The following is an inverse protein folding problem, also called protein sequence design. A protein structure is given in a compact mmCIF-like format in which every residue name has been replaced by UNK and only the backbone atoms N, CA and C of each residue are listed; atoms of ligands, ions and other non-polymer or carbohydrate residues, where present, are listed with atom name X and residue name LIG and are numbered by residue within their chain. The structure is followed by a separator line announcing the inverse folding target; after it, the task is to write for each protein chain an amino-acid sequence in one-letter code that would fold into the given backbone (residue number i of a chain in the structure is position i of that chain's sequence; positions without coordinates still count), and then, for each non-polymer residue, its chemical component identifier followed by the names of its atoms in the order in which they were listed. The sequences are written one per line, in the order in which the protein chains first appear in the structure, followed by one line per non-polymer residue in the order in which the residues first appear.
data_IF_796313682956
#
_entry.id   IF_796313682956
#
_cell.length_a   1.000
_cell.length_b   1.000
_cell.length_c   1.000
_cell.angle_alpha   90.00
_cell.angle_beta   90.00
_cell.angle_gamma   90.00
#
_symmetry.space_group_name_H-M   'P 1'
#
loop_
_entity.id
_entity.type
_entity.pdbx_description
1 polymer ?
#
# COMPACT_ATOMS: atom_id res chain seq x y z
N UNK A 1 -34.62 32.54 1.33
CA UNK A 1 -33.75 31.41 0.32
C UNK A 1 -34.64 30.98 -0.09
N UNK A 2 -34.28 30.90 -1.56
CA UNK A 2 -35.19 30.66 -2.79
C UNK A 2 -34.56 29.67 -3.36
N UNK A 3 -34.90 28.39 -3.58
CA UNK A 3 -34.12 26.96 -4.17
C UNK A 3 -34.88 26.68 -5.08
N UNK A 4 -34.39 26.69 -6.51
CA UNK A 4 -35.02 25.88 -7.63
C UNK A 4 -34.46 24.63 -7.84
N UNK A 5 -34.94 23.46 -7.89
CA UNK A 5 -34.48 22.37 -8.89
C UNK A 5 -34.81 22.19 -9.91
N UNK A 6 -34.19 21.84 -10.79
CA UNK A 6 -34.41 21.47 -11.99
C UNK A 6 -33.94 20.32 -12.45
N UNK A 7 -34.76 19.23 -12.55
CA UNK A 7 -34.42 17.25 -13.31
C UNK A 7 -34.46 17.59 -15.09
N UNK A 8 -33.51 16.96 -15.40
CA UNK A 8 -33.65 16.68 -16.67
C UNK A 8 -33.38 14.86 -16.99
N UNK A 9 -34.20 14.23 -18.08
CA UNK A 9 -33.36 12.51 -18.41
C UNK A 9 -31.78 12.58 -18.40
N UNK A 10 -31.20 13.84 -18.95
CA UNK A 10 -30.03 13.35 -20.06
C UNK A 10 -28.94 13.90 -19.35
N UNK A 11 -29.21 15.40 -18.00
CA UNK A 11 -28.02 15.94 -17.16
C UNK A 11 -28.13 15.64 -15.66
N UNK A 12 -26.86 16.31 -14.71
CA UNK A 12 -26.54 16.28 -13.84
C UNK A 12 -28.28 17.39 -12.85
N UNK A 13 -28.92 17.10 -12.13
CA UNK A 13 -29.82 17.41 -11.67
C UNK A 13 -29.00 19.23 -11.18
N UNK A 14 -30.18 20.63 -11.41
CA UNK A 14 -29.24 21.64 -11.43
C UNK A 14 -30.02 22.49 -9.89
N UNK A 15 -29.28 22.60 -9.25
CA UNK A 15 -30.12 23.09 -8.10
C UNK A 15 -29.21 24.52 -7.91
N UNK A 16 -30.35 25.49 -8.39
CA UNK A 16 -30.24 27.00 -8.45
C UNK A 16 -30.76 27.85 -6.70
N UNK A 17 -29.72 28.68 -5.65
CA UNK A 17 -29.80 28.94 -4.41
C UNK A 17 -29.95 30.50 -4.45
N UNK A 18 -30.91 30.75 -4.59
CA UNK A 18 -30.99 32.53 -4.34
C UNK A 18 -30.66 33.39 -3.06
N UNK A 19 -29.68 33.74 -2.52
CA UNK A 19 -29.52 34.65 -1.08
C UNK A 19 -29.06 35.82 -1.22
N UNK A 20 -30.06 37.09 -1.42
CA UNK A 20 -29.52 38.27 -0.65
C UNK A 20 -29.44 38.71 -1.95
N UNK A 21 -29.79 38.23 -3.54
CA UNK A 21 -29.09 38.60 -4.26
C UNK A 21 -28.18 37.90 -5.55
N UNK A 22 -27.39 37.28 -4.13
CA UNK A 22 -26.65 36.25 -4.23
C UNK A 22 -27.26 35.20 -5.01
N UNK A 23 -26.77 34.79 -6.85
CA UNK A 23 -26.94 33.14 -7.07
C UNK A 23 -26.25 32.12 -7.22
N UNK A 24 -26.20 31.15 -6.19
CA UNK A 24 -25.31 29.81 -6.46
C UNK A 24 -26.10 28.81 -7.70
N UNK A 25 -25.03 28.19 -8.14
CA UNK A 25 -26.00 27.13 -9.22
C UNK A 25 -24.87 25.79 -8.92
N UNK A 26 -25.74 24.59 -8.26
CA UNK A 26 -24.58 23.31 -7.96
C UNK A 26 -25.33 22.17 -8.94
N UNK A 27 -24.80 21.60 -9.40
CA UNK A 27 -25.13 20.00 -10.19
C UNK A 27 -24.95 19.66 -9.30
N UNK A 28 -25.72 18.31 -8.71
CA UNK A 28 -25.65 17.40 -8.27
C UNK A 28 -26.09 16.23 -9.16
N UNK A 29 -25.56 14.94 -8.98
CA UNK A 29 -25.82 13.43 -9.28
C UNK A 29 -27.55 13.23 -9.13
N UNK A 30 -28.14 12.79 -9.85
CA UNK A 30 -29.53 12.55 -9.58
C UNK A 30 -29.85 11.80 -8.13
N UNK A 31 -28.99 10.75 -8.58
CA UNK A 31 -29.35 9.77 -7.39
C UNK A 31 -28.64 10.21 -5.52
N UNK A 32 -27.71 11.01 -5.57
CA UNK A 32 -27.37 11.39 -4.87
C UNK A 32 -28.33 12.77 -4.12
N UNK A 33 -29.10 13.12 -5.24
CA UNK A 33 -29.60 14.27 -5.03
C UNK A 33 -31.51 13.82 -4.16
N UNK A 34 -31.50 12.91 -4.95
CA UNK A 34 -32.86 11.54 -4.21
C UNK A 34 -32.48 11.19 -3.19
N UNK A 35 -31.35 10.82 -2.80
CA UNK A 35 -30.83 9.79 -1.23
C UNK A 35 -31.14 11.15 -0.46
N UNK A 36 -30.69 12.06 -0.62
CA UNK A 36 -30.64 13.39 0.56
C UNK A 36 -31.67 14.26 0.72
N UNK A 37 -33.25 14.34 -0.42
CA UNK A 37 -34.38 14.34 -0.03
C UNK A 37 -35.31 13.43 0.57
N UNK A 38 -34.69 12.37 0.61
CA UNK A 38 -35.69 11.30 0.84
C UNK A 38 -34.88 11.42 2.64
N UNK A 39 -33.36 11.47 2.60
CA UNK A 39 -32.98 11.31 4.00
C UNK A 39 -33.41 12.95 4.94
N UNK A 40 -33.90 13.71 3.99
CA UNK A 40 -34.62 14.87 5.07
C UNK A 40 -35.91 14.95 5.21
N UNK A 41 -36.60 14.42 4.63
CA UNK A 41 -38.27 13.93 5.12
C UNK A 41 -38.50 12.68 6.02
N UNK A 42 -37.24 12.32 6.57
CA UNK A 42 -37.79 11.13 7.72
C UNK A 42 -37.50 11.85 8.98
N UNK A 43 -38.10 12.62 9.23
CA UNK A 43 -38.20 14.04 10.70
C UNK A 43 -39.33 13.26 11.81
N UNK A 44 -40.70 12.85 11.10
CA UNK A 44 -41.44 13.06 12.04
C UNK A 44 -42.43 11.39 12.66
N UNK A 45 -41.66 10.25 12.26
CA UNK A 45 -42.09 9.43 12.91
C UNK A 45 -41.26 8.34 14.10
N UNK A 46 -40.61 9.04 15.03
CA UNK A 46 -39.96 8.96 16.17
C UNK A 46 -40.56 7.07 16.71
N UNK A 47 -40.13 6.09 15.96
CA UNK A 47 -40.43 5.09 16.69
C UNK A 47 -38.92 5.08 17.11
N UNK A 48 -38.50 4.46 18.31
CA UNK A 48 -36.96 4.53 18.93
C UNK A 48 -36.35 3.48 18.39
N UNK A 49 -35.97 3.17 17.15
CA UNK A 49 -35.11 2.27 16.54
C UNK A 49 -34.01 2.85 16.76
N UNK A 50 -33.49 2.38 17.47
CA UNK A 50 -31.83 2.65 17.53
C UNK A 50 -31.22 2.38 15.87
N UNK A 51 -30.69 3.57 15.53
CA UNK A 51 -30.44 3.72 13.98
C UNK A 51 -28.98 2.44 13.66
N UNK A 52 -29.57 1.83 12.98
CA UNK A 52 -28.86 0.20 13.15
C UNK A 52 -27.74 0.57 11.86
N UNK A 53 -26.52 1.13 12.44
CA UNK A 53 -24.59 1.37 12.00
C UNK A 53 -25.33 0.82 10.45
N UNK A 54 -25.51 1.60 9.23
CA UNK A 54 -25.30 1.51 7.84
C UNK A 54 -23.56 1.28 7.44
N UNK A 55 -23.24 0.35 7.30
CA UNK A 55 -21.70 -0.01 6.40
C UNK A 55 -21.59 0.81 5.38
N UNK A 56 -21.33 1.83 5.38
CA UNK A 56 -20.97 2.80 4.26
C UNK A 56 -20.25 2.46 3.24
N UNK A 57 -18.56 1.32 3.66
CA UNK A 57 -17.67 1.17 2.97
C UNK A 57 -16.99 -0.05 3.36
N UNK A 58 -16.93 -1.48 2.70
CA UNK A 58 -16.01 -2.09 3.25
C UNK A 58 -14.90 -2.39 2.50
N UNK A 59 -13.98 -2.77 3.03
CA UNK A 59 -12.24 -3.58 2.42
C UNK A 59 -13.02 -4.53 1.63
N UNK A 60 -12.20 -5.09 0.85
CA UNK A 60 -12.23 -6.82 0.06
C UNK A 60 -11.75 -7.47 0.79
N UNK A 61 -11.31 -9.01 0.68
CA UNK A 61 -10.49 -9.60 1.56
C UNK A 61 -9.14 -8.84 1.02
N UNK A 62 -8.75 -9.10 2.29
CA UNK A 62 -7.13 -8.95 2.42
C UNK A 62 -5.86 -9.64 2.63
N UNK A 63 -5.01 -9.94 1.91
CA UNK A 63 -3.56 -10.72 2.57
C UNK A 63 -3.50 -10.40 3.88
N UNK A 64 -2.85 -11.95 4.29
CA UNK A 64 -2.27 -12.25 5.71
C UNK A 64 -1.58 -10.67 6.15
N UNK A 65 -1.33 -10.19 6.79
CA UNK A 65 -0.36 -8.61 7.35
C UNK A 65 -0.25 -7.83 6.49
N UNK A 66 -1.35 -7.44 5.88
CA UNK A 66 -2.09 -6.00 5.46
C UNK A 66 -1.93 -5.33 6.62
N UNK A 67 -1.18 -4.17 6.37
CA UNK A 67 -1.63 -3.15 7.31
C UNK A 67 -1.81 -2.12 6.79
N UNK A 68 -1.89 -1.27 5.81
CA UNK A 68 -2.63 -0.38 5.09
C UNK A 68 -3.20 -0.71 3.56
N UNK A 69 -4.30 -0.14 3.79
CA UNK A 69 -5.01 -0.73 2.11
C UNK A 69 -5.57 0.63 1.54
N UNK A 70 -5.65 0.85 0.30
CA UNK A 70 -6.24 2.20 0.06
C UNK A 70 -6.64 2.18 -1.22
N UNK A 71 -7.89 2.36 -2.06
CA UNK A 71 -8.24 2.24 -3.72
C UNK A 71 -8.18 3.58 -4.22
N UNK A 72 -7.40 4.09 -4.90
CA UNK A 72 -7.36 5.28 -5.88
C UNK A 72 -8.14 5.60 -7.46
N UNK A 73 -8.77 6.89 -7.07
CA UNK A 73 -9.74 6.66 -8.34
C UNK A 73 -9.87 6.48 -9.13
N UNK A 74 -8.62 5.98 -9.77
CA UNK A 74 -8.17 4.62 -11.20
C UNK A 74 -8.50 3.48 -11.47
N UNK A 75 -9.05 3.28 -10.04
CA UNK A 75 -9.48 2.03 -9.60
C UNK A 75 -8.21 1.10 -9.07
N UNK A 76 -6.77 1.61 -9.17
CA UNK A 76 -5.91 1.16 -8.28
C UNK A 76 -5.98 0.78 -6.82
N UNK A 77 -5.73 -0.62 -6.37
CA UNK A 77 -6.02 -1.10 -5.18
C UNK A 77 -4.41 -1.21 -4.71
N UNK A 78 -3.97 -0.61 -3.72
CA UNK A 78 -2.67 -0.39 -2.83
C UNK A 78 -2.54 -0.93 -1.65
N UNK A 79 -1.59 -1.68 -1.65
CA UNK A 79 -1.79 -2.83 -0.65
C UNK A 79 0.08 -2.49 0.29
N UNK A 80 -0.15 -2.06 1.22
CA UNK A 80 0.96 -2.60 2.22
C UNK A 80 1.30 -3.80 3.21
N UNK A 81 1.75 -4.56 3.01
CA UNK A 81 2.27 -5.97 3.62
C UNK A 81 3.28 -6.26 4.15
N UNK A 82 3.56 -6.52 6.05
CA UNK A 82 4.43 -6.96 6.34
C UNK A 82 5.18 -8.21 6.32
N UNK A 83 6.18 -8.45 6.00
CA UNK A 83 7.18 -9.66 6.14
C UNK A 83 8.21 -9.72 7.36
N UNK A 84 7.62 -10.56 8.39
CA UNK A 84 8.60 -10.60 9.55
C UNK A 84 10.34 -10.80 9.29
N UNK A 85 10.73 -10.41 10.30
CA UNK A 85 12.09 -11.03 10.20
C UNK A 85 12.15 -12.91 10.36
N UNK A 86 13.08 -12.96 9.18
CA UNK A 86 12.97 -14.49 9.15
C UNK A 86 14.34 -15.05 8.23
N UNK A 87 14.75 -16.36 8.48
CA UNK A 87 16.02 -16.63 8.22
C UNK A 87 15.38 -17.54 6.91
N UNK A 88 16.03 -17.19 5.63
CA UNK A 88 15.78 -18.16 4.60
C UNK A 88 17.58 -18.36 3.42
N UNK A 89 16.91 -19.58 2.41
CA UNK A 89 18.09 -20.13 1.97
C UNK A 89 18.20 -18.98 0.50
N UNK A 90 19.13 -18.52 0.40
CA UNK A 90 19.60 -17.56 -0.27
C UNK A 90 20.15 -18.13 -1.58
N UNK A 91 19.77 -17.86 -2.57
CA UNK A 91 20.66 -18.59 -4.06
C UNK A 91 21.20 -17.73 -4.80
N UNK A 92 22.48 -17.74 -4.56
CA UNK A 92 23.45 -16.07 -5.30
C UNK A 92 24.30 -16.89 -6.69
N UNK A 93 23.90 -16.48 -7.64
CA UNK A 93 24.25 -16.80 -8.99
C UNK A 93 24.02 -18.68 -8.79
N UNK A 94 25.14 -19.48 -8.40
CA UNK A 94 25.00 -20.56 -8.68
C UNK A 94 25.40 -21.70 -7.39
N UNK A 95 25.39 -20.46 -6.28
CA UNK A 95 25.65 -21.08 -4.79
C UNK A 95 24.86 -20.55 -3.46
N UNK A 96 24.47 -21.76 -3.34
CA UNK A 96 23.45 -21.61 -2.02
C UNK A 96 23.61 -21.05 -0.70
N UNK A 97 23.29 -20.61 0.32
CA UNK A 97 23.58 -19.79 0.98
C UNK A 97 22.15 -20.33 2.31
N UNK A 98 22.79 -20.81 3.43
CA UNK A 98 21.59 -21.56 3.82
C UNK A 98 21.52 -20.17 5.16
N UNK A 99 20.14 -20.15 5.66
CA UNK A 99 19.40 -19.78 7.03
C UNK A 99 20.22 -18.21 7.05
N UNK A 100 20.00 -17.28 5.89
CA UNK A 100 20.42 -16.18 5.86
C UNK A 100 18.92 -14.98 6.26
N UNK A 101 19.66 -14.55 7.43
CA UNK A 101 18.72 -13.47 7.90
C UNK A 101 18.17 -12.61 7.57
N UNK A 102 17.35 -12.08 7.12
CA UNK A 102 16.36 -11.17 6.73
C UNK A 102 15.80 -9.95 7.80
N UNK A 103 15.92 -8.35 7.27
CA UNK A 103 15.06 -8.39 8.99
C UNK A 103 13.85 -8.25 8.38
N UNK A 104 13.06 -7.09 8.92
CA UNK A 104 11.38 -6.97 9.54
C UNK A 104 11.24 -6.17 8.13
N UNK A 105 10.28 -6.40 6.94
CA UNK A 105 10.44 -5.98 5.78
C UNK A 105 8.99 -5.16 5.42
N UNK A 106 8.82 -4.22 4.72
CA UNK A 106 7.04 -3.74 4.37
C UNK A 106 6.93 -3.65 2.86
N UNK A 107 6.57 -4.77 2.26
CA UNK A 107 6.08 -4.41 0.69
C UNK A 107 4.64 -3.54 0.84
N UNK A 108 4.92 -2.95 -0.64
CA UNK A 108 4.03 -1.92 -1.51
C UNK A 108 3.21 -2.78 -2.64
N UNK A 109 2.36 -3.18 -3.24
CA UNK A 109 1.63 -3.51 -4.09
C UNK A 109 0.75 -2.51 -4.29
N UNK A 110 1.22 -2.22 -5.84
CA UNK A 110 -0.26 -1.75 -6.63
C UNK A 110 -0.60 -2.30 -7.96
N UNK A 111 -1.96 -2.71 -7.65
CA UNK A 111 -3.01 -3.95 -8.36
C UNK A 111 -4.14 -2.88 -9.25
N UNK A 112 -3.44 -2.61 -10.50
CA UNK A 112 -4.77 -1.50 -11.56
C UNK A 112 -4.97 -2.80 -12.57
N UNK A 113 -6.25 -2.87 -12.88
CA UNK A 113 -6.39 -3.66 -14.20
C UNK A 113 -6.19 -5.59 -13.65
N UNK A 114 -6.28 -5.78 -12.45
CA UNK A 114 -5.90 -7.12 -12.15
C UNK A 114 -4.40 -7.60 -12.42
N UNK A 115 -3.68 -6.38 -12.13
CA UNK A 115 -1.96 -6.67 -12.70
C UNK A 115 -1.09 -5.91 -11.87
N UNK A 116 -0.16 -6.57 -11.44
CA UNK A 116 0.91 -5.95 -10.34
C UNK A 116 1.80 -4.80 -11.01
N UNK A 117 0.62 -3.41 -10.91
CA UNK A 117 1.40 -2.48 -11.31
C UNK A 117 2.67 -1.64 -10.45
N UNK A 118 2.69 -1.91 -9.30
CA UNK A 118 3.68 -1.11 -8.34
C UNK A 118 4.49 -2.55 -7.62
N UNK A 119 5.71 -2.18 -6.93
CA UNK A 119 6.24 -3.35 -6.09
C UNK A 119 7.32 -2.56 -5.66
N UNK A 120 7.35 -1.84 -4.02
CA UNK A 120 8.39 -1.67 -3.78
C UNK A 120 8.18 -2.31 -2.07
N UNK A 121 9.62 -2.17 -1.59
CA UNK A 121 9.81 -2.94 -0.57
C UNK A 121 11.14 -2.43 0.26
N UNK A 122 10.69 -2.10 1.79
CA UNK A 122 11.19 -1.27 2.70
C UNK A 122 11.84 -2.34 3.82
N UNK A 123 12.85 -2.06 4.58
CA UNK A 123 13.33 -2.11 6.28
C UNK A 123 12.94 -1.35 6.70
N UNK A 124 12.41 -2.39 8.08
CA UNK A 124 12.52 -1.67 9.30
C UNK A 124 12.87 -2.15 10.41
N UNK A 125 13.16 -1.57 11.39
CA UNK A 125 13.87 -2.36 12.71
C UNK A 125 12.67 -2.32 14.10
N UNK A 126 11.39 -1.64 14.40
CA UNK A 126 10.69 -1.71 14.80
C UNK A 126 9.95 -3.33 15.17
N UNK A 127 9.37 -3.23 16.29
CA UNK A 127 8.44 -4.85 16.25
C UNK A 127 7.47 -4.91 15.58
N UNK A 128 6.97 -3.81 15.36
CA UNK A 128 5.35 -2.96 15.09
C UNK A 128 6.08 -1.98 14.14
N UNK A 129 5.03 -2.24 12.95
CA UNK A 129 5.50 -1.09 11.85
C UNK A 129 4.07 0.08 12.35
N UNK A 130 4.72 1.29 12.52
CA UNK A 130 3.41 2.46 12.82
C UNK A 130 3.55 3.29 11.83
N UNK A 131 3.09 4.60 11.80
CA UNK A 131 3.21 5.50 10.85
C UNK A 131 4.24 6.19 11.00
N UNK A 132 5.07 6.40 12.29
CA UNK A 132 6.22 6.85 12.39
C UNK A 132 7.26 5.96 12.42
N UNK A 133 7.43 5.27 12.10
CA UNK A 133 8.27 3.89 12.04
C UNK A 133 9.52 4.80 11.07
N UNK A 134 10.30 4.32 11.40
CA UNK A 134 11.79 5.31 10.26
C UNK A 134 11.97 3.77 9.21
N UNK A 135 11.74 3.84 8.02
CA UNK A 135 12.28 3.02 6.74
C UNK A 135 13.82 3.05 6.40
N UNK A 136 13.97 1.88 6.29
CA UNK A 136 15.63 1.54 5.41
C UNK A 136 15.50 0.86 4.18
N UNK A 137 16.52 1.49 3.52
CA UNK A 137 16.74 0.68 2.51
C UNK A 137 17.30 -1.17 2.57
N UNK A 138 16.32 -1.91 1.80
CA UNK A 138 16.78 -3.46 1.63
C UNK A 138 18.16 -3.68 1.60
N UNK A 139 19.09 -4.24 2.57
CA UNK A 139 20.41 -4.67 2.57
C UNK A 139 21.22 -5.15 1.78
N UNK A 140 20.31 -6.19 0.68
CA UNK A 140 20.83 -6.79 -0.42
C UNK A 140 20.16 -6.24 -2.10
N UNK A 141 20.52 -7.26 -2.71
CA UNK A 141 20.27 -6.81 -4.02
C UNK A 141 18.46 -6.78 -4.30
N UNK A 142 18.56 -7.00 -5.96
CA UNK A 142 17.29 -6.93 -6.31
C UNK A 142 15.88 -6.18 -5.99
N UNK A 143 16.75 -4.88 -5.17
CA UNK A 143 15.53 -3.64 -5.11
C UNK A 143 16.30 -2.54 -5.34
N UNK A 144 16.24 -1.42 -6.27
CA UNK A 144 16.54 -0.06 -6.04
C UNK A 144 16.53 0.71 -5.10
N UNK A 145 17.42 1.89 -4.75
CA UNK A 145 17.39 2.78 -3.87
C UNK A 145 16.32 3.58 -3.52
N UNK A 146 15.10 3.64 -4.35
CA UNK A 146 13.75 4.06 -4.23
C UNK A 146 12.83 3.14 -3.36
N UNK A 147 13.38 1.71 -3.46
CA UNK A 147 12.60 0.98 -2.60
C UNK A 147 11.71 0.11 -4.17
N UNK A 148 12.17 0.20 -5.41
CA UNK A 148 11.66 -0.40 -6.32
C UNK A 148 12.06 -1.66 -6.36
N UNK A 149 11.06 -2.53 -7.06
CA UNK A 149 11.41 -3.93 -6.47
C UNK A 149 12.29 -4.33 -7.75
N UNK A 150 13.22 -5.10 -8.51
CA UNK A 150 13.51 -5.30 -10.04
C UNK A 150 12.80 -7.06 -10.34
N UNK A 151 11.43 -6.64 -10.25
CA UNK A 151 10.70 -8.06 -9.98
C UNK A 151 9.63 -7.81 -11.12
N UNK A 152 10.10 -8.88 -12.45
CA UNK A 152 8.68 -8.79 -13.59
C UNK A 152 7.55 -10.07 -13.22
N UNK A 153 6.69 -9.82 -13.09
CA UNK A 153 5.42 -10.72 -12.89
C UNK A 153 4.19 -9.85 -13.45
N UNK A 154 3.98 -11.45 -14.57
CA UNK A 154 2.75 -10.90 -15.55
C UNK A 154 1.72 -11.62 -15.44
N UNK A 155 1.21 -11.84 -13.93
CA UNK A 155 0.27 -12.74 -13.63
C UNK A 155 -0.81 -11.84 -13.19
N UNK A 156 -1.75 -12.51 -13.65
CA UNK A 156 -3.50 -11.85 -13.16
C UNK A 156 -3.73 -12.01 -12.30
N UNK A 157 -4.03 -11.34 -11.33
CA UNK A 157 -4.36 -11.05 -9.94
C UNK A 157 -6.08 -10.91 -9.92
N UNK A 158 -6.33 -12.20 -9.57
CA UNK A 158 -7.74 -12.09 -9.35
C UNK A 158 -8.56 -11.96 -8.24
N UNK A 159 -7.80 -12.31 -7.00
CA UNK A 159 -8.06 -11.80 -5.94
C UNK A 159 -7.22 -11.29 -4.95
N UNK A 160 -6.99 -10.22 -4.54
CA UNK A 160 -6.40 -9.44 -3.97
C UNK A 160 -5.22 -10.25 -2.84
N UNK A 161 -6.08 -11.34 -2.12
CA UNK A 161 -5.30 -12.09 -1.23
C UNK A 161 -4.55 -13.05 -1.76
N UNK A 162 -4.15 -13.37 -2.87
CA UNK A 162 -3.58 -14.27 -3.82
C UNK A 162 -1.21 -13.75 -3.83
N UNK A 163 -1.89 -12.45 -3.29
CA UNK A 163 -0.77 -11.43 -3.23
C UNK A 163 0.02 -11.94 -1.88
N UNK A 164 -0.46 -12.57 -1.11
CA UNK A 164 -0.06 -12.83 0.14
C UNK A 164 1.00 -14.08 0.32
N UNK A 165 0.99 -14.72 -0.95
CA UNK A 165 2.27 -15.61 -1.35
C UNK A 165 3.55 -15.12 -2.38
N UNK A 166 3.29 -13.76 -2.33
CA UNK A 166 4.53 -12.88 -3.30
C UNK A 166 6.18 -12.86 -2.43
N UNK A 167 5.93 -12.29 -1.15
CA UNK A 167 6.81 -12.06 -0.06
C UNK A 167 7.65 -13.41 -0.02
N UNK A 168 6.85 -14.24 0.09
CA UNK A 168 7.58 -16.25 0.38
C UNK A 168 7.89 -16.18 -1.01
N UNK A 169 7.65 -16.28 -2.21
CA UNK A 169 8.01 -16.28 -3.55
C UNK A 169 9.55 -15.59 -3.97
N UNK A 170 8.95 -14.21 -3.79
CA UNK A 170 10.19 -13.05 -4.04
C UNK A 170 11.61 -13.37 -3.04
N UNK A 171 11.37 -13.79 -1.93
CA UNK A 171 12.47 -13.82 -1.13
C UNK A 171 13.35 -15.09 -1.38
N UNK A 172 12.81 -16.23 -2.49
CA UNK A 172 13.53 -17.22 -3.10
C UNK A 172 14.34 -16.78 -4.55
N UNK A 173 13.92 -15.89 -5.02
CA UNK A 173 14.46 -15.77 -6.10
C UNK A 173 15.90 -15.03 -6.27
N UNK A 174 16.72 -16.25 -7.10
CA UNK A 174 18.23 -15.32 -6.94
C UNK A 174 18.67 -14.44 -7.25
N UNK A 175 19.82 -13.82 -6.31
CA UNK A 175 20.16 -12.72 -5.77
C UNK A 175 21.91 -12.87 -6.90
N UNK A 176 21.91 -11.66 -7.37
CA UNK A 176 22.96 -11.15 -8.50
C UNK A 176 22.84 -10.02 -8.01
N UNK A 177 24.37 -9.10 -8.45
CA UNK A 177 25.05 -7.96 -8.32
C UNK A 177 24.31 -6.76 -9.22
N UNK A 178 23.45 -6.82 -9.90
CA UNK A 178 22.97 -6.07 -11.08
C UNK A 178 22.22 -4.48 -10.21
N UNK A 179 22.11 -4.90 -8.88
CA UNK A 179 21.30 -3.73 -8.00
C UNK A 179 22.10 -3.58 -6.99
N UNK A 180 23.10 -4.50 -6.66
CA UNK A 180 24.17 -4.26 -5.65
C UNK A 180 25.28 -2.97 -5.89
N UNK A 181 25.70 -2.55 -4.69
CA UNK A 181 26.34 -1.52 -5.05
C UNK A 181 26.85 -1.32 -3.40
N UNK A 182 28.49 -1.75 -3.41
CA UNK A 182 29.20 -1.93 -1.79
C UNK A 182 29.15 -0.55 -1.46
N UNK A 183 28.60 -0.51 -0.08
CA UNK A 183 28.84 0.87 0.41
C UNK A 183 27.54 1.65 -0.30
N UNK A 184 26.39 1.15 -0.50
CA UNK A 184 25.46 1.98 -0.77
C UNK A 184 24.29 1.32 -0.72
N UNK A 185 23.89 -0.14 -0.76
CA UNK A 185 22.93 -0.80 -0.47
C UNK A 185 22.33 -0.52 0.84
N UNK A 186 24.03 -0.93 1.55
CA UNK A 186 23.84 -1.20 3.38
C UNK A 186 25.28 -0.04 3.75
N UNK A 187 25.68 -0.29 5.28
CA UNK A 187 26.80 0.48 5.75
C UNK A 187 28.12 -0.77 5.69
N UNK A 188 27.82 -1.75 5.52
CA UNK A 188 29.17 -2.63 6.05
C UNK A 188 30.20 -2.98 5.04
N UNK A 189 30.15 -1.68 3.76
CA UNK A 189 31.46 -1.74 2.76
C UNK A 189 31.98 -3.06 2.52
N UNK A 190 30.67 -4.17 2.15
CA UNK A 190 31.06 -5.56 2.19
C UNK A 190 30.69 -5.74 0.63
N UNK A 191 31.57 -6.80 -0.69
CA UNK A 191 30.67 -7.38 -1.17
C UNK A 191 29.44 -8.34 -1.13
N UNK A 192 29.16 -8.17 -2.07
CA UNK A 192 27.06 -9.18 -1.63
C UNK A 192 27.74 -10.40 -1.14
N UNK A 193 28.40 -11.10 -1.72
CA UNK A 193 28.62 -12.61 -1.06
C UNK A 193 29.32 -12.47 -0.16
N UNK A 194 30.23 -11.74 0.22
CA UNK A 194 31.02 -11.80 1.53
C UNK A 194 29.41 -11.79 2.69
N UNK A 195 28.71 -10.80 2.66
CA UNK A 195 27.42 -10.80 3.66
C UNK A 195 27.00 -11.76 3.60
N UNK A 196 26.21 -12.63 2.71
CA UNK A 196 25.86 -13.86 2.93
C UNK A 196 26.63 -15.34 3.92
N UNK A 197 28.03 -14.66 3.11
CA UNK A 197 28.78 -15.79 3.95
C UNK A 197 28.83 -15.71 5.38
N UNK A 198 29.10 -14.44 5.69
CA UNK A 198 29.29 -14.28 6.85
C UNK A 198 27.82 -14.08 7.64
N UNK A 199 26.59 -13.75 7.23
CA UNK A 199 25.57 -13.81 7.83
C UNK A 199 24.80 -15.36 8.41
N UNK A 200 25.28 -16.28 7.50
CA UNK A 200 24.26 -17.40 7.49
C UNK A 200 24.13 -18.29 9.06
N UNK A 201 23.19 -18.39 9.54
CA UNK A 201 22.91 -18.76 10.97
C UNK A 201 23.38 -17.79 12.45
N UNK A 202 23.04 -16.64 11.64
CA UNK A 202 23.30 -15.29 12.92
C UNK A 202 21.69 -14.85 12.37
N UNK A 203 21.48 -13.63 13.67
CA UNK A 203 20.67 -12.97 13.56
C UNK A 203 20.85 -11.44 12.72
N UNK A 204 20.07 -10.91 12.05
CA UNK A 204 20.08 -9.87 11.86
C UNK A 204 20.87 -8.92 11.86
N UNK A 205 21.46 -8.43 11.00
CA UNK A 205 22.79 -6.82 12.12
C UNK A 205 21.97 -5.82 11.12
N UNK A 206 21.31 -5.21 11.96
CA UNK A 206 20.11 -3.84 12.14
C UNK A 206 21.57 -2.46 11.88
N UNK A 207 22.54 -2.66 12.10
CA UNK A 207 23.47 -1.85 12.25
C UNK A 207 23.74 -1.46 10.53
N UNK A 208 23.60 -2.36 9.95
CA UNK A 208 24.06 -2.38 8.39
C UNK A 208 22.51 -1.58 7.75
N UNK A 209 21.39 -1.64 8.20
CA UNK A 209 20.53 -0.75 7.64
C UNK A 209 20.80 0.74 7.15
N UNK A 210 20.75 1.01 5.67
CA UNK A 210 20.32 2.33 5.48
C UNK A 210 19.25 2.90 5.81
N UNK A 211 19.30 4.34 6.20
CA UNK A 211 17.86 5.25 6.71
C UNK A 211 17.78 5.64 5.15
N UNK A 212 16.38 5.75 4.80
CA UNK A 212 15.36 5.93 3.92
C UNK A 212 15.76 7.70 4.08
N UNK A 213 15.76 8.24 5.15
CA UNK A 213 15.39 9.66 5.92
C UNK A 213 13.91 10.05 5.89
N UNK A 214 13.13 8.76 5.77
CA UNK A 214 11.48 8.93 5.84
C UNK A 214 10.67 7.79 6.96
N UNK A 215 9.36 8.19 7.21
CA UNK A 215 8.61 7.06 8.04
C UNK A 215 7.87 6.29 7.14
N UNK A 216 6.99 5.76 7.71
CA UNK A 216 6.05 5.15 7.00
C UNK A 216 4.99 6.01 6.59
N UNK A 217 4.86 6.88 7.68
CA UNK A 217 3.58 7.75 7.30
C UNK A 217 4.45 8.47 5.35
N UNK A 218 5.09 8.90 6.03
CA UNK A 218 6.03 10.32 4.81
C UNK A 218 6.31 8.92 3.49
N UNK A 219 6.18 7.77 3.45
CA UNK A 219 5.95 6.91 2.11
C UNK A 219 5.03 6.85 2.05
N UNK A 220 3.81 6.11 2.50
CA UNK A 220 2.47 6.06 2.34
C UNK A 220 2.41 6.84 1.16
N UNK A 221 1.98 8.27 2.15
CA UNK A 221 1.58 9.73 1.45
C UNK A 221 2.40 9.96 0.37
N UNK A 222 3.62 9.72 0.14
CA UNK A 222 4.30 9.93 -1.19
C UNK A 222 3.68 8.72 -2.56
N UNK A 223 3.21 7.36 -2.06
CA UNK A 223 2.75 7.22 -2.94
C UNK A 223 1.25 6.94 -3.21
N UNK A 224 0.46 7.44 -2.13
CA UNK A 224 -0.83 8.24 -2.60
C UNK A 224 -1.35 9.03 -2.91
N UNK A 225 -0.37 9.96 -3.03
CA UNK A 225 -0.11 11.39 -3.67
C UNK A 225 0.51 11.87 -4.96
#
# INVERSE_FOLDING_TARGET
MKAVITLEDTHPAKVEIEKSGAKRTIYVNMQDLANHIVSSVKMDEVEDRLSVPEVILTSPSLPMNTVKYAKLSDDTDLLFMTYPETSVDVTYHKTVFYDVPFPNLVFCFGVTNNRVSKHMLMAYKDRFLREDTQLYRFPFSNVFGDGGMCYHDNSIIHDLVQLQSFPHNWVKQPFNDHLFQQGNNNLLYQPLRELFEQSQSKQFNYDMLRPMGMTFADWTNKILN
#
